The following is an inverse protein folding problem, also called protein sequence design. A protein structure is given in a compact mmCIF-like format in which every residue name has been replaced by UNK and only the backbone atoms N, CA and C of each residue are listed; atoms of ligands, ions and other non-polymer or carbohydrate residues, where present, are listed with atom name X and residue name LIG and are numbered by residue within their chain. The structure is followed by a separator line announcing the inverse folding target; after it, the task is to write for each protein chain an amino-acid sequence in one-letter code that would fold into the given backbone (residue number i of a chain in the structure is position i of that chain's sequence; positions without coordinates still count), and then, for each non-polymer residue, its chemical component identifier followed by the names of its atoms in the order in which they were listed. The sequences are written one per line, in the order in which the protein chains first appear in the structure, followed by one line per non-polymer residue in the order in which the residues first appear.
data_IF_854612931492
#
_entry.id   IF_854612931492
#
_cell.length_a   1.000
_cell.length_b   1.000
_cell.length_c   1.000
_cell.angle_alpha   90.00
_cell.angle_beta   90.00
_cell.angle_gamma   90.00
#
_symmetry.space_group_name_H-M   'P 1'
#
loop_
_entity.id
_entity.type
_entity.pdbx_description
1 polymer ?
#
# COMPACT_ATOMS: atom_id res chain seq x y z
N UNK A 1 -20.28 5.43 -70.28
CA UNK A 1 -19.44 5.47 -70.04
C UNK A 1 -19.58 6.86 -69.18
N UNK A 2 -20.36 6.38 -68.00
CA UNK A 2 -20.60 7.28 -66.85
C UNK A 2 -20.42 7.00 -65.59
N UNK A 3 -19.27 7.55 -65.13
CA UNK A 3 -18.66 7.81 -63.85
C UNK A 3 -19.67 8.17 -62.91
N UNK A 4 -19.83 7.42 -61.74
CA UNK A 4 -20.74 7.66 -60.72
C UNK A 4 -19.50 8.05 -59.35
N UNK A 5 -19.55 9.14 -58.68
CA UNK A 5 -19.03 9.81 -58.17
C UNK A 5 -19.69 9.41 -56.34
N UNK A 6 -19.09 8.22 -56.00
CA UNK A 6 -18.66 7.70 -54.57
C UNK A 6 -19.00 8.98 -53.54
N UNK A 7 -19.93 9.66 -52.65
CA UNK A 7 -19.42 10.56 -51.49
C UNK A 7 -19.28 9.81 -50.27
N UNK A 8 -18.25 9.73 -50.18
CA UNK A 8 -17.45 9.45 -48.69
C UNK A 8 -17.97 10.47 -47.64
N UNK A 9 -19.25 9.86 -46.84
CA UNK A 9 -19.20 10.19 -45.49
C UNK A 9 -18.52 10.57 -44.36
N UNK A 10 -18.16 11.55 -44.04
CA UNK A 10 -17.52 11.86 -42.53
C UNK A 10 -17.98 12.04 -41.69
N UNK A 11 -18.32 11.07 -41.17
CA UNK A 11 -18.90 10.67 -39.65
C UNK A 11 -17.70 11.58 -38.30
N UNK A 12 -17.81 12.90 -38.16
CA UNK A 12 -17.34 13.15 -37.37
C UNK A 12 -18.20 12.84 -35.74
N UNK A 13 -17.31 11.80 -35.44
CA UNK A 13 -17.51 11.20 -33.92
C UNK A 13 -17.77 12.17 -32.67
N UNK A 14 -18.28 13.09 -32.66
CA UNK A 14 -18.84 14.36 -31.30
C UNK A 14 -18.73 13.52 -30.20
N UNK A 15 -17.21 13.18 -29.43
CA UNK A 15 -16.91 12.83 -27.93
C UNK A 15 -17.96 13.98 -27.22
N UNK A 16 -18.86 13.53 -26.80
CA UNK A 16 -18.84 14.29 -25.79
C UNK A 16 -18.04 13.80 -24.44
N UNK A 17 -18.59 15.20 -23.73
CA UNK A 17 -17.11 15.04 -22.28
C UNK A 17 -18.46 13.87 -21.51
N UNK A 18 -18.00 12.87 -20.90
CA UNK A 18 -18.49 12.48 -19.44
C UNK A 18 -18.80 13.03 -18.70
N UNK A 19 -19.95 14.01 -18.18
CA UNK A 19 -19.63 14.55 -17.19
C UNK A 19 -19.90 13.10 -15.60
N UNK A 20 -18.78 14.31 -14.99
CA UNK A 20 -19.24 13.45 -13.63
C UNK A 20 -20.78 12.95 -13.05
N UNK A 21 -21.30 12.21 -13.46
CA UNK A 21 -22.37 11.41 -12.99
C UNK A 21 -22.34 11.06 -11.08
N UNK A 22 -23.39 11.04 -10.02
CA UNK A 22 -23.28 10.85 -9.02
C UNK A 22 -24.73 9.83 -9.13
N UNK A 23 -24.62 8.50 -8.26
CA UNK A 23 -25.26 7.66 -8.13
C UNK A 23 -25.67 8.06 -6.51
N UNK A 24 -26.70 8.35 -5.72
CA UNK A 24 -27.50 8.29 -4.78
C UNK A 24 -27.61 7.00 -4.28
N UNK A 25 -27.16 6.17 -3.56
CA UNK A 25 -27.97 4.79 -3.36
C UNK A 25 -28.61 4.93 -2.07
N UNK A 26 -28.44 5.62 -1.12
CA UNK A 26 -29.23 5.95 0.28
C UNK A 26 -29.61 6.79 -0.07
N UNK A 27 -31.07 7.12 0.50
CA UNK A 27 -32.27 8.54 0.66
C UNK A 27 -31.45 8.79 1.84
N UNK A 28 -31.38 8.41 3.11
CA UNK A 28 -31.34 8.46 4.62
C UNK A 28 -30.87 7.56 4.84
N UNK A 29 -30.42 8.48 6.07
CA UNK A 29 -29.39 7.65 7.07
C UNK A 29 -29.74 6.21 7.45
N UNK A 30 -29.27 4.91 7.44
CA UNK A 30 -29.22 4.08 7.42
C UNK A 30 -28.45 3.37 8.74
N UNK A 31 -29.04 2.80 9.80
CA UNK A 31 -28.38 2.32 10.73
C UNK A 31 -28.18 0.60 10.38
N UNK A 32 -27.11 0.00 10.65
CA UNK A 32 -26.86 -1.27 10.39
C UNK A 32 -26.43 -1.79 11.74
N UNK A 33 -27.48 -2.39 12.81
CA UNK A 33 -26.93 -3.20 13.68
C UNK A 33 -25.93 -3.87 14.36
N UNK A 34 -25.25 -4.56 15.12
CA UNK A 34 -24.41 -4.96 15.24
C UNK A 34 -24.36 -6.05 14.89
N UNK A 35 -23.27 -6.95 14.31
CA UNK A 35 -23.08 -8.32 14.08
C UNK A 35 -23.76 -8.06 12.01
N UNK A 36 -24.74 -7.37 12.08
CA UNK A 36 -25.71 -7.71 10.84
C UNK A 36 -24.92 -6.69 10.03
N UNK A 37 -25.41 -7.18 8.46
CA UNK A 37 -25.02 -7.03 7.12
C UNK A 37 -26.27 -6.16 6.62
N UNK A 38 -25.84 -5.40 5.28
CA UNK A 38 -26.93 -4.66 4.63
C UNK A 38 -26.40 -4.98 3.54
N UNK A 39 -27.32 -4.89 2.12
CA UNK A 39 -26.64 -5.06 0.77
C UNK A 39 -27.71 -3.64 0.57
N UNK A 40 -27.11 -3.02 -0.83
CA UNK A 40 -26.91 -2.32 -1.42
C UNK A 40 -26.78 -2.50 -3.04
N UNK A 41 -27.54 -1.89 -3.81
CA UNK A 41 -27.59 -1.99 -5.48
C UNK A 41 -27.47 -0.36 -6.05
N UNK A 42 -26.96 -0.32 -7.27
CA UNK A 42 -26.65 0.77 -7.75
C UNK A 42 -26.66 0.82 -9.06
N UNK A 43 -27.00 -0.22 -10.11
CA UNK A 43 -26.70 -0.55 -11.29
C UNK A 43 -25.81 -0.99 -11.69
N UNK A 44 -25.26 -0.53 -13.43
CA UNK A 44 -24.25 -0.19 -14.03
C UNK A 44 -23.64 0.90 -14.26
N UNK A 45 -22.34 1.01 -14.25
CA UNK A 45 -21.47 1.90 -14.41
C UNK A 45 -20.44 2.31 -15.07
N UNK A 46 -19.82 3.07 -16.00
CA UNK A 46 -18.81 2.91 -16.89
C UNK A 46 -17.35 2.80 -16.24
N UNK A 47 -16.72 1.59 -16.92
CA UNK A 47 -15.74 1.75 -16.23
C UNK A 47 -14.68 1.97 -16.89
N UNK A 48 -14.72 1.91 -18.73
CA UNK A 48 -13.55 2.60 -19.82
C UNK A 48 -12.96 4.38 -19.71
N UNK A 49 -12.16 4.35 -19.71
CA UNK A 49 -11.55 5.80 -19.15
C UNK A 49 -12.49 6.73 -17.92
N UNK A 50 -12.74 5.92 -17.25
CA UNK A 50 -13.68 6.10 -16.11
C UNK A 50 -13.25 5.90 -14.98
N UNK A 51 -12.55 6.64 -13.46
CA UNK A 51 -13.26 6.48 -12.46
C UNK A 51 -14.60 5.96 -11.41
N UNK A 52 -14.52 4.89 -10.86
CA UNK A 52 -15.54 4.66 -9.91
C UNK A 52 -15.31 5.06 -8.74
N UNK A 53 -15.81 6.12 -7.77
CA UNK A 53 -15.56 6.04 -6.58
C UNK A 53 -16.68 5.81 -5.72
N UNK A 54 -16.61 5.08 -4.60
CA UNK A 54 -17.12 4.76 -3.46
C UNK A 54 -17.40 5.98 -2.50
N UNK A 55 -18.34 6.89 -2.31
CA UNK A 55 -17.87 7.76 -1.27
C UNK A 55 -19.10 7.38 0.13
N UNK A 56 -18.56 7.18 1.16
CA UNK A 56 -19.29 6.50 2.32
C UNK A 56 -18.79 7.26 3.83
N UNK A 57 -20.03 8.13 3.95
CA UNK A 57 -20.06 9.13 5.36
C UNK A 57 -20.72 8.06 6.19
N UNK A 58 -19.93 7.59 7.45
CA UNK A 58 -19.98 6.85 8.67
C UNK A 58 -19.40 7.20 10.17
N UNK A 59 -20.18 6.74 10.96
CA UNK A 59 -19.67 6.37 12.82
C UNK A 59 -20.19 5.24 13.05
N UNK A 60 -19.57 4.92 14.28
CA UNK A 60 -20.46 4.71 14.98
C UNK A 60 -21.25 4.83 16.23
N UNK A 61 -22.07 4.51 16.14
CA UNK A 61 -23.19 4.89 17.55
C UNK A 61 -22.37 5.07 18.75
N UNK A 62 -22.46 6.08 19.33
CA UNK A 62 -21.83 6.68 20.58
C UNK A 62 -22.50 7.69 21.50
N UNK A 63 -22.35 7.29 22.90
CA UNK A 63 -22.81 8.27 23.69
C UNK A 63 -21.71 9.60 23.74
N UNK A 64 -20.81 9.42 23.03
CA UNK A 64 -19.74 10.26 23.36
C UNK A 64 -18.42 10.02 22.30
N UNK A 65 -17.63 10.99 22.01
CA UNK A 65 -16.32 10.34 21.23
C UNK A 65 -15.17 9.53 22.05
N UNK A 66 -14.78 8.65 21.58
CA UNK A 66 -14.24 7.51 21.82
C UNK A 66 -13.62 6.86 21.42
N UNK A 67 -12.73 7.28 20.48
CA UNK A 67 -11.19 7.38 19.25
C UNK A 67 -12.82 6.26 18.32
N UNK A 68 -11.59 5.40 17.62
CA UNK A 68 -11.86 4.71 16.60
C UNK A 68 -11.49 3.18 16.45
N UNK A 69 -12.10 2.34 15.32
CA UNK A 69 -11.83 1.34 15.23
C UNK A 69 -12.42 0.54 14.46
N UNK A 70 -12.19 -0.79 13.80
CA UNK A 70 -12.14 -1.30 12.41
C UNK A 70 -13.61 -1.86 12.28
N UNK A 71 -14.45 -0.86 12.58
CA UNK A 71 -16.46 -1.79 12.31
C UNK A 71 -16.86 -1.61 11.15
N UNK A 72 -16.44 -1.17 9.96
CA UNK A 72 -16.83 -1.51 8.39
C UNK A 72 -16.45 -2.42 7.73
N UNK A 73 -16.93 -3.04 7.79
CA UNK A 73 -16.66 -4.34 6.64
C UNK A 73 -17.49 -4.16 5.21
N UNK A 74 -16.31 -3.77 3.91
CA UNK A 74 -17.05 -3.71 2.82
C UNK A 74 -16.91 -5.05 1.93
N UNK A 75 -17.66 -5.13 0.77
CA UNK A 75 -18.16 -6.32 0.16
C UNK A 75 -18.42 -5.69 -1.01
N UNK A 76 -17.74 -5.69 -2.37
CA UNK A 76 -18.33 -5.25 -3.71
C UNK A 76 -18.05 -6.42 -4.18
N UNK A 77 -19.96 -7.17 -5.18
CA UNK A 77 -19.61 -8.33 -6.11
C UNK A 77 -19.19 -9.45 -5.74
N UNK A 78 -19.15 -9.13 -4.36
CA UNK A 78 -18.74 -10.66 -3.81
C UNK A 78 -16.85 -10.52 -3.46
N UNK A 79 -16.44 -8.86 -3.57
CA UNK A 79 -14.61 -9.16 -3.55
C UNK A 79 -15.06 -8.20 -2.20
N UNK A 80 -14.02 -8.33 -1.47
CA UNK A 80 -13.51 -7.51 -0.12
C UNK A 80 -12.89 -5.94 -0.82
N UNK A 81 -13.95 -5.04 -0.32
CA UNK A 81 -12.69 -3.56 -0.91
C UNK A 81 -12.18 -3.56 0.25
N UNK A 82 -10.87 -3.53 0.33
CA UNK A 82 -9.21 -3.49 1.02
C UNK A 82 -8.95 -2.32 0.79
N UNK A 83 -7.88 -1.56 1.67
CA UNK A 83 -7.54 -0.30 1.67
C UNK A 83 -6.74 -0.50 0.39
N UNK A 84 -5.84 -0.83 -0.98
CA UNK A 84 -4.91 -0.93 -1.37
C UNK A 84 -5.79 -2.53 -2.82
N UNK A 85 -5.47 -1.87 -3.89
CA UNK A 85 -5.06 -2.98 -4.70
C UNK A 85 -3.79 -4.01 -4.80
N UNK A 86 -2.66 -2.84 -5.02
CA UNK A 86 -1.23 -3.41 -4.81
C UNK A 86 -1.00 -2.28 -3.75
N UNK A 87 0.55 -2.72 -3.41
CA UNK A 87 0.87 -1.96 -2.83
C UNK A 87 1.32 -0.79 -3.18
N UNK A 88 1.20 -0.38 -4.39
CA UNK A 88 1.30 1.15 -5.06
C UNK A 88 0.40 1.40 -5.18
N UNK A 89 -0.54 1.35 -5.40
CA UNK A 89 -2.50 1.42 -5.81
C UNK A 89 -3.33 0.85 -4.85
N UNK A 90 -3.50 2.31 -3.69
CA UNK A 90 -3.98 2.65 -2.88
C UNK A 90 -5.50 2.53 -3.39
N UNK A 91 -6.42 2.19 -2.67
CA UNK A 91 -8.12 2.58 -2.92
C UNK A 91 -8.09 4.17 -2.05
N UNK A 92 -8.25 4.15 -1.29
CA UNK A 92 -8.30 6.02 -0.41
C UNK A 92 -7.86 6.39 -0.77
N UNK A 93 -8.79 7.80 -1.86
CA UNK A 93 -8.45 9.08 -2.57
C UNK A 93 -8.63 10.19 -1.36
N UNK A 94 -8.99 10.47 -0.30
CA UNK A 94 -9.33 11.59 0.19
C UNK A 94 -8.65 11.49 1.59
N UNK A 95 -7.64 10.84 1.79
CA UNK A 95 -6.50 11.17 2.94
C UNK A 95 -5.54 9.57 2.57
N UNK A 96 -4.10 9.99 3.13
CA UNK A 96 -3.02 8.82 3.18
C UNK A 96 -3.82 7.34 3.98
N UNK A 97 -3.29 6.56 3.49
CA UNK A 97 -3.97 5.24 4.49
C UNK A 97 -3.57 4.95 6.00
N UNK A 98 -2.46 6.08 6.24
CA UNK A 98 -1.55 5.92 7.62
C UNK A 98 -2.12 7.39 7.68
N UNK A 99 -2.78 7.80 8.82
CA UNK A 99 -3.04 9.08 9.42
C UNK A 99 -3.18 9.40 10.26
N UNK A 100 -3.05 10.63 11.29
CA UNK A 100 -3.82 10.82 12.72
C UNK A 100 -4.78 10.71 13.14
N UNK A 101 -4.74 9.88 14.21
CA UNK A 101 -6.31 9.79 14.80
C UNK A 101 -5.97 9.93 15.92
N UNK A 102 -5.30 10.86 16.57
CA UNK A 102 -4.92 11.68 17.31
C UNK A 102 -3.78 12.42 17.24
N UNK A 103 -3.43 13.65 18.43
CA UNK A 103 -2.25 13.97 18.44
C UNK A 103 -1.10 12.80 18.56
N UNK A 104 -0.09 13.88 17.30
CA UNK A 104 0.90 12.60 17.22
C UNK A 104 1.01 11.18 17.03
N UNK A 105 -0.21 10.84 17.09
CA UNK A 105 -0.73 9.06 16.72
C UNK A 105 -1.17 8.81 15.14
N UNK A 106 -0.16 8.50 14.60
CA UNK A 106 -0.63 7.75 13.02
C UNK A 106 -1.36 6.28 13.34
N UNK A 107 -2.46 5.98 12.27
CA UNK A 107 -2.48 4.73 12.61
C UNK A 107 -3.66 4.69 11.27
N UNK A 108 -3.37 3.34 10.52
CA UNK A 108 -4.09 2.68 9.61
C UNK A 108 -5.52 2.97 9.58
N UNK A 109 -6.49 3.55 8.87
CA UNK A 109 -8.03 3.21 8.26
C UNK A 109 -8.59 2.42 7.94
N UNK A 110 -7.80 1.21 7.60
CA UNK A 110 -8.03 -0.17 7.49
C UNK A 110 -7.19 -1.07 8.10
N UNK A 111 -7.67 -2.77 8.41
CA UNK A 111 -7.03 -3.51 9.32
C UNK A 111 -8.15 -4.50 9.58
N UNK A 112 -7.72 -5.54 9.94
CA UNK A 112 -8.46 -6.95 10.04
C UNK A 112 -9.35 -6.95 9.64
N UNK A 113 -9.53 -6.96 8.22
CA UNK A 113 -10.45 -6.70 7.33
C UNK A 113 -11.55 -5.82 7.70
N UNK A 114 -11.50 -5.00 7.83
CA UNK A 114 -12.26 -3.44 7.86
C UNK A 114 -11.88 -2.41 8.10
N UNK A 115 -12.88 -1.07 7.79
CA UNK A 115 -12.76 0.25 7.62
C UNK A 115 -12.75 0.66 8.97
N UNK A 116 -11.46 1.80 9.47
CA UNK A 116 -11.62 2.18 10.67
C UNK A 116 -13.02 3.62 10.69
N UNK A 117 -13.51 3.38 11.81
CA UNK A 117 -14.76 4.37 11.90
C UNK A 117 -14.87 5.01 13.44
N UNK A 118 -14.93 5.92 13.47
CA UNK A 118 -15.47 6.87 14.70
C UNK A 118 -16.14 6.50 15.73
N UNK A 119 -16.19 6.39 17.06
CA UNK A 119 -17.12 6.44 17.81
C UNK A 119 -17.90 7.65 18.13
N UNK A 120 -18.74 7.89 17.59
CA UNK A 120 -19.60 9.35 17.46
C UNK A 120 -21.18 9.67 18.28
N UNK A 121 -21.19 10.79 18.78
CA UNK A 121 -22.73 10.79 18.84
C UNK A 121 -23.15 11.45 17.81
N UNK A 122 -22.17 12.09 16.75
CA UNK A 122 -23.08 13.40 15.88
C UNK A 122 -21.71 13.19 14.17
N UNK A 123 -22.12 13.68 13.67
CA UNK A 123 -21.38 13.59 12.16
C UNK A 123 -20.39 14.72 12.48
N UNK A 124 -20.46 15.80 13.27
CA UNK A 124 -20.14 17.12 13.38
C UNK A 124 -18.60 17.81 14.54
N UNK A 125 -18.78 16.56 15.36
CA UNK A 125 -17.85 17.16 16.82
C UNK A 125 -15.99 16.91 16.35
N UNK A 126 -16.04 15.71 15.52
CA UNK A 126 -15.13 15.09 15.38
C UNK A 126 -13.91 16.08 14.31
N UNK A 127 -14.93 16.77 13.41
CA UNK A 127 -14.35 17.82 12.32
C UNK A 127 -13.63 19.10 13.33
N UNK A 128 -13.65 19.15 14.33
CA UNK A 128 -13.31 20.08 15.52
C UNK A 128 -12.18 19.91 15.57
N UNK A 129 -11.26 18.90 15.25
CA UNK A 129 -10.24 18.36 15.62
C UNK A 129 -8.95 18.31 14.72
N UNK A 130 -8.41 19.44 14.56
CA UNK A 130 -7.39 19.53 13.94
C UNK A 130 -6.11 18.43 13.23
N UNK A 131 -5.68 17.46 13.94
CA UNK A 131 -4.91 16.06 14.06
C UNK A 131 -5.66 15.70 12.43
N UNK A 132 -6.77 15.41 12.41
CA UNK A 132 -7.64 14.70 10.63
C UNK A 132 -6.77 15.33 10.05
N UNK A 133 -7.20 14.39 9.28
CA UNK A 133 -6.64 14.71 7.50
C UNK A 133 -8.13 14.60 7.06
N UNK A 134 -8.50 16.00 6.53
CA UNK A 134 -9.60 15.89 5.71
C UNK A 134 -11.43 15.26 6.80
N UNK A 135 -12.05 15.15 6.46
CA UNK A 135 -13.56 14.59 6.90
C UNK A 135 -13.75 13.25 7.50
N UNK A 136 -13.03 13.29 9.14
CA UNK A 136 -12.71 11.46 9.44
C UNK A 136 -14.22 10.76 9.43
N UNK A 137 -15.19 11.32 8.75
CA UNK A 137 -16.29 10.23 8.97
C UNK A 137 -16.25 9.78 7.69
N UNK A 138 -14.85 10.01 6.43
CA UNK A 138 -15.96 9.87 4.98
C UNK A 138 -14.88 9.19 4.69
N UNK A 139 -15.04 7.72 3.38
CA UNK A 139 -13.98 7.26 3.28
C UNK A 139 -14.39 7.77 1.49
N UNK A 140 -13.79 7.67 0.95
CA UNK A 140 -13.48 8.23 -0.80
C UNK A 140 -12.86 6.81 -1.30
N UNK A 141 -13.27 5.75 -2.25
CA UNK A 141 -12.68 4.69 -2.68
C UNK A 141 -12.59 4.77 -3.90
N UNK A 142 -11.96 4.30 -4.39
CA UNK A 142 -11.63 3.74 -5.68
C UNK A 142 -12.01 2.32 -5.66
N UNK A 143 -13.30 1.94 -6.35
CA UNK A 143 -13.74 0.43 -6.67
C UNK A 143 -13.67 0.67 -8.02
N UNK A 144 -13.03 1.03 -9.08
CA UNK A 144 -13.20 0.81 -10.47
C UNK A 144 -12.98 -0.59 -10.87
N UNK A 145 -12.16 -1.74 -10.63
CA UNK A 145 -11.98 -2.63 -11.07
C UNK A 145 -12.85 -3.91 -10.28
N UNK A 146 -13.90 -3.39 -8.75
CA UNK A 146 -14.52 -4.11 -8.50
C UNK A 146 -16.13 -4.18 -8.51
N UNK A 147 -16.56 -3.30 -9.67
CA UNK A 147 -17.40 -2.96 -10.29
C UNK A 147 -17.66 -3.73 -11.30
N UNK A 148 -19.09 -4.19 -11.80
CA UNK A 148 -19.37 -4.71 -12.84
C UNK A 148 -19.67 -3.22 -13.72
N UNK A 149 -19.52 -3.64 -15.13
CA UNK A 149 -20.04 -2.39 -15.98
C UNK A 149 -21.01 -3.04 -16.93
N UNK A 150 -21.75 -3.84 -16.96
CA UNK A 150 -22.38 -5.02 -17.68
C UNK A 150 -23.19 -5.41 -16.55
N UNK A 151 -23.45 -5.87 -15.19
CA UNK A 151 -24.87 -5.78 -14.74
C UNK A 151 -24.38 -4.92 -13.41
N UNK A 152 -26.02 -5.63 -12.59
CA UNK A 152 -26.19 -5.03 -11.28
C UNK A 152 -24.81 -4.97 -10.71
N UNK A 153 -24.35 -3.86 -9.86
CA UNK A 153 -23.49 -3.89 -8.81
C UNK A 153 -23.98 -3.83 -7.18
N UNK A 154 -23.72 -5.08 -6.71
CA UNK A 154 -24.11 -5.03 -5.24
C UNK A 154 -22.82 -4.61 -3.66
N UNK A 155 -23.32 -3.88 -3.28
CA UNK A 155 -22.23 -3.68 -1.93
C UNK A 155 -23.13 -4.03 -0.61
N UNK A 156 -22.00 -5.00 -0.01
CA UNK A 156 -23.21 -5.11 1.58
C UNK A 156 -21.45 -4.50 2.40
N UNK A 157 -22.51 -4.07 3.33
CA UNK A 157 -22.06 -3.38 4.62
C UNK A 157 -22.08 -3.87 5.89
N UNK A 158 -21.26 -4.53 6.20
CA UNK A 158 -21.67 -5.25 7.81
C UNK A 158 -20.55 -4.67 8.64
N UNK A 159 -21.06 -4.43 9.81
CA UNK A 159 -21.14 -4.03 11.26
C UNK A 159 -20.54 -5.14 11.88
N UNK A 160 -19.02 -5.18 11.81
CA UNK A 160 -18.11 -5.83 13.15
C UNK A 160 -18.05 -5.69 14.80
N UNK A 161 -18.43 -4.72 15.04
CA UNK A 161 -18.82 -4.54 16.34
C UNK A 161 -19.46 -5.67 16.99
N UNK A 162 -18.60 -5.95 18.47
CA UNK A 162 -19.03 -6.87 19.37
C UNK A 162 -20.04 -6.39 20.71
N UNK A 163 -20.21 -7.47 21.44
CA UNK A 163 -20.89 -7.11 22.61
C UNK A 163 -19.90 -6.15 23.69
N UNK A 164 -18.84 -6.32 23.82
CA UNK A 164 -17.43 -5.47 24.30
C UNK A 164 -17.62 -3.92 23.42
N UNK A 165 -18.29 -3.91 22.61
CA UNK A 165 -17.59 -2.64 21.60
C UNK A 165 -19.02 -1.97 22.39
N UNK A 166 -20.52 -2.05 22.15
CA UNK A 166 -21.37 -1.72 23.01
C UNK A 166 -21.10 -1.62 23.86
N UNK A 167 -20.44 -2.15 25.21
CA UNK A 167 -20.42 -1.51 26.31
C UNK A 167 -20.01 -0.54 26.33
N UNK A 168 -18.41 -0.34 25.64
CA UNK A 168 -17.82 0.57 25.52
C UNK A 168 -18.31 2.34 24.88
N UNK A 169 -19.03 1.92 23.94
CA UNK A 169 -19.95 3.14 23.04
C UNK A 169 -21.30 3.49 24.03
N UNK A 170 -21.31 3.26 25.17
CA UNK A 170 -23.03 2.90 26.05
C UNK A 170 -23.92 3.22 25.11
N UNK A 171 -24.42 2.60 24.29
CA UNK A 171 -25.26 2.86 22.88
C UNK A 171 -25.18 1.34 22.36
N UNK A 172 -26.24 0.76 20.96
CA UNK A 172 -26.46 -0.37 20.59
C UNK A 172 -24.80 -0.47 19.88
N UNK A 173 -24.02 0.35 19.54
CA UNK A 173 -23.45 0.52 18.59
C UNK A 173 -23.37 0.06 17.42
N UNK A 174 -24.68 0.79 16.47
CA UNK A 174 -24.98 0.42 15.39
C UNK A 174 -23.89 1.76 14.82
N UNK A 175 -23.48 0.97 13.23
CA UNK A 175 -23.11 1.46 12.39
C UNK A 175 -24.08 2.01 11.72
N UNK A 176 -24.25 3.55 11.92
CA UNK A 176 -24.35 4.23 10.72
C UNK A 176 -23.88 4.97 9.84
N UNK A 177 -24.62 4.83 8.28
CA UNK A 177 -23.80 5.31 7.01
C UNK A 177 -24.83 6.98 6.78
N UNK A 178 -24.50 8.03 7.25
CA UNK A 178 -25.33 9.08 6.76
C UNK A 178 -24.93 8.98 5.38
N UNK A 179 -24.38 8.73 4.44
CA UNK A 179 -24.68 9.20 3.31
C UNK A 179 -23.67 8.16 2.44
N UNK A 180 -24.13 7.81 1.51
CA UNK A 180 -23.41 6.35 0.34
C UNK A 180 -23.73 6.71 -1.04
N UNK A 181 -22.52 7.01 -1.84
CA UNK A 181 -22.73 7.37 -3.20
C UNK A 181 -22.09 7.10 -3.78
N UNK A 182 -22.03 6.64 -5.21
CA UNK A 182 -21.01 6.10 -5.98
C UNK A 182 -21.13 7.26 -6.81
N UNK A 183 -19.55 7.86 -7.14
CA UNK A 183 -19.36 9.25 -8.31
C UNK A 183 -18.73 8.39 -9.43
N UNK A 184 -18.44 9.21 -10.68
CA UNK A 184 -17.60 8.60 -11.22
C UNK A 184 -16.61 10.20 -11.88
N UNK A 185 -16.07 9.79 -12.32
CA UNK A 185 -14.49 10.71 -12.59
C UNK A 185 -13.93 10.53 -14.36
N UNK A 186 -14.11 11.42 -15.22
CA UNK A 186 -13.39 11.09 -16.43
C UNK A 186 -11.70 10.72 -15.85
N UNK A 187 -11.11 9.35 -16.54
CA UNK A 187 -9.71 8.99 -16.57
C UNK A 187 -9.79 7.62 -16.23
N UNK A 188 -9.04 7.11 -16.72
CA UNK A 188 -8.63 5.84 -16.37
C UNK A 188 -8.53 5.37 -15.21
N UNK A 189 -8.92 4.50 -13.99
CA UNK A 189 -8.38 4.55 -13.13
C UNK A 189 -7.13 3.45 -12.97
N UNK A 190 -6.27 4.03 -11.82
CA UNK A 190 -4.91 2.88 -11.61
C UNK A 190 -5.29 1.86 -10.64
N UNK A 191 -6.30 1.68 -10.44
CA UNK A 191 -7.11 0.01 -10.37
C UNK A 191 -7.27 -0.94 -10.69
N UNK A 192 -7.58 -0.33 -12.72
CA UNK A 192 -7.57 -1.17 -13.78
C UNK A 192 -6.32 -1.64 -14.37
N UNK A 193 -5.48 -1.01 -13.88
CA UNK A 193 -4.04 -1.32 -14.85
C UNK A 193 -3.44 -2.76 -14.40
N UNK A 194 -3.39 -3.34 -15.06
CA UNK A 194 -2.77 -5.00 -14.37
C UNK A 194 -1.87 -4.73 -13.65
N UNK A 195 -1.95 -5.92 -12.51
CA UNK A 195 -1.78 -5.76 -10.68
C UNK A 195 -0.76 -7.04 -11.51
N UNK A 196 0.76 -6.73 -10.69
CA UNK A 196 1.54 -8.48 -10.43
C UNK A 196 0.44 -9.06 -10.08
N UNK A 197 -0.06 -10.25 -10.94
CA UNK A 197 -0.30 -11.57 -10.99
C UNK A 197 0.47 -12.36 -9.96
N UNK A 198 0.13 -12.43 -8.80
CA UNK A 198 0.45 -13.82 -8.52
C UNK A 198 -0.11 -13.76 -6.82
N UNK A 199 -1.24 -13.28 -6.40
CA UNK A 199 -1.80 -13.28 -4.93
C UNK A 199 -2.10 -14.74 -4.19
N UNK A 200 -2.42 -15.56 -5.55
CA UNK A 200 -3.22 -16.63 -4.95
C UNK A 200 -1.60 -17.88 -5.21
N UNK A 201 -0.75 -17.38 -4.85
CA UNK A 201 0.51 -19.02 -4.69
C UNK A 201 0.33 -19.75 -3.40
N UNK A 202 -0.73 -20.46 -3.70
CA UNK A 202 -1.11 -21.70 -2.54
C UNK A 202 0.02 -22.51 -2.66
N UNK A 203 1.01 -22.57 -1.48
CA UNK A 203 2.17 -23.65 -1.36
C UNK A 203 1.38 -24.76 -1.23
N UNK A 204 1.76 -25.78 -2.16
CA UNK A 204 0.93 -26.97 -2.35
C UNK A 204 2.10 -27.98 -1.52
N UNK A 205 3.39 -27.63 -0.91
CA UNK A 205 4.27 -28.28 -0.51
C UNK A 205 5.34 -29.11 -1.49
N UNK A 206 4.82 -28.92 -3.08
CA UNK A 206 5.64 -28.76 -4.30
C UNK A 206 6.99 -28.47 -3.96
N UNK A 207 8.06 -29.41 -4.10
CA UNK A 207 9.57 -28.54 -4.52
C UNK A 207 9.81 -27.15 -5.34
N UNK A 208 9.93 -26.27 -4.57
CA UNK A 208 10.61 -25.15 -5.52
C UNK A 208 11.77 -25.47 -6.45
N UNK A 209 11.25 -24.83 -7.56
CA UNK A 209 12.15 -24.99 -8.78
C UNK A 209 13.73 -25.07 -8.79
N UNK A 210 14.17 -24.90 -7.22
CA UNK A 210 15.34 -24.76 -7.23
C UNK A 210 16.14 -23.19 -7.04
N UNK A 211 17.10 -22.93 -7.29
CA UNK A 211 18.05 -21.95 -7.39
C UNK A 211 17.99 -21.72 -8.96
N UNK A 212 17.81 -20.20 -9.01
CA UNK A 212 18.06 -19.61 -10.45
C UNK A 212 19.44 -18.88 -10.69
N UNK A 213 20.06 -19.43 -11.56
CA UNK A 213 21.56 -18.80 -11.89
C UNK A 213 21.51 -17.16 -11.99
N UNK A 214 22.23 -16.48 -11.37
CA UNK A 214 22.48 -15.00 -11.66
C UNK A 214 24.21 -14.62 -11.95
N UNK A 215 23.82 -13.64 -11.97
CA UNK A 215 25.20 -12.73 -11.86
C UNK A 215 25.40 -11.79 -11.30
N UNK A 216 26.04 -11.67 -9.87
CA UNK A 216 26.22 -10.49 -8.84
C UNK A 216 27.46 -9.95 -9.14
N UNK A 217 27.48 -8.22 -8.87
CA UNK A 217 28.46 -7.39 -8.51
C UNK A 217 28.54 -6.65 -7.18
N UNK A 218 29.20 -6.35 -6.73
CA UNK A 218 29.42 -5.07 -6.19
C UNK A 218 30.06 -3.87 -6.46
N UNK A 219 29.30 -2.87 -6.07
CA UNK A 219 29.35 -1.52 -7.08
C UNK A 219 30.01 -0.64 -6.20
N UNK A 220 30.77 0.45 -6.79
CA UNK A 220 31.64 0.92 -5.79
C UNK A 220 31.16 2.25 -4.78
N UNK A 221 29.91 2.31 -5.23
CA UNK A 221 29.19 2.74 -3.69
C UNK A 221 28.76 1.74 -2.33
N UNK A 222 29.05 0.62 -2.44
CA UNK A 222 29.08 -0.33 -1.63
C UNK A 222 27.83 -1.07 -1.23
N UNK A 223 26.84 -0.85 -1.94
CA UNK A 223 25.94 -1.77 -2.39
C UNK A 223 26.12 -2.49 -3.60
N UNK A 224 25.31 -3.60 -3.80
CA UNK A 224 25.60 -4.64 -4.87
C UNK A 224 24.31 -4.71 -5.99
N UNK A 225 24.66 -5.02 -6.79
CA UNK A 225 23.76 -5.40 -8.03
C UNK A 225 23.39 -7.23 -8.47
N UNK A 226 22.28 -7.76 -8.65
CA UNK A 226 22.14 -8.89 -9.38
C UNK A 226 21.60 -8.87 -10.61
N UNK A 227 22.11 -9.73 -11.74
CA UNK A 227 21.19 -9.84 -13.03
C UNK A 227 21.03 -11.11 -12.98
N UNK A 228 19.34 -11.31 -13.38
CA UNK A 228 18.90 -12.90 -13.56
C UNK A 228 17.99 -12.40 -14.82
N UNK A 229 18.49 -13.45 -15.69
CA UNK A 229 17.74 -13.34 -16.85
C UNK A 229 17.93 -11.69 -17.65
N UNK A 230 17.13 -11.31 -17.57
CA UNK A 230 16.72 -9.63 -18.36
C UNK A 230 16.64 -8.97 -17.06
N UNK A 231 16.12 -9.54 -15.80
CA UNK A 231 15.75 -8.57 -14.59
C UNK A 231 17.47 -8.27 -13.96
N UNK A 232 17.29 -6.99 -13.53
CA UNK A 232 18.16 -6.39 -12.98
C UNK A 232 17.86 -5.92 -11.43
N UNK A 233 18.73 -6.63 -10.17
CA UNK A 233 17.91 -5.98 -8.62
C UNK A 233 19.08 -5.17 -7.81
N UNK A 234 18.90 -4.11 -7.75
CA UNK A 234 20.08 -3.52 -6.96
C UNK A 234 19.67 -3.13 -5.30
N UNK A 235 20.47 -3.48 -4.65
CA UNK A 235 20.68 -3.41 -3.16
C UNK A 235 21.41 -2.48 -2.84
N UNK A 236 20.71 -2.14 -2.03
CA UNK A 236 21.32 -0.52 -0.71
C UNK A 236 20.83 -1.02 0.57
N UNK A 237 22.27 -0.45 0.93
CA UNK A 237 21.99 0.11 2.62
C UNK A 237 21.75 1.35 3.53
N UNK A 238 21.34 1.56 4.32
CA UNK A 238 21.27 2.65 5.01
C UNK A 238 21.67 2.28 6.75
N UNK A 239 22.44 3.53 7.03
CA UNK A 239 22.77 3.52 8.35
C UNK A 239 22.69 4.87 9.02
N UNK A 240 21.93 4.85 10.15
CA UNK A 240 21.73 6.26 11.08
C UNK A 240 23.16 6.73 11.95
N UNK A 241 23.42 7.82 11.68
CA UNK A 241 24.38 8.60 12.80
C UNK A 241 23.42 9.55 13.85
N UNK A 242 24.16 9.84 14.71
CA UNK A 242 23.72 10.11 16.02
C UNK A 242 23.52 11.80 15.33
N UNK A 243 22.46 12.47 15.90
CA UNK A 243 21.56 13.98 15.39
C UNK A 243 20.95 14.03 14.37
N UNK A 244 20.46 12.62 13.99
CA UNK A 244 19.72 12.25 12.68
C UNK A 244 20.59 12.33 11.74
N UNK A 245 19.90 11.63 10.92
CA UNK A 245 20.52 11.51 9.52
C UNK A 245 20.92 10.08 8.85
N UNK A 246 21.12 9.34 7.71
CA UNK A 246 21.55 8.24 6.83
C UNK A 246 23.05 8.16 6.08
N UNK A 247 23.87 7.55 6.50
CA UNK A 247 24.87 7.24 5.46
C UNK A 247 24.37 5.89 4.76
N UNK A 248 25.04 5.97 3.39
CA UNK A 248 24.61 5.00 2.43
C UNK A 248 25.43 3.98 2.18
N UNK A 249 25.10 3.23 1.67
CA UNK A 249 25.73 2.03 0.58
C UNK A 249 24.67 1.85 -0.27
N UNK A 250 25.30 2.31 -1.46
CA UNK A 250 24.47 2.14 -2.68
C UNK A 250 24.95 1.65 -4.35
N UNK A 251 23.87 1.04 -4.66
CA UNK A 251 24.58 0.09 -5.49
C UNK A 251 24.53 1.03 -7.32
N UNK A 252 25.19 1.62 -6.85
CA UNK A 252 26.17 2.78 -7.77
C UNK A 252 27.40 2.84 -8.00
N UNK A 253 27.86 3.36 -9.52
CA UNK A 253 29.39 3.14 -9.56
C UNK A 253 30.00 4.01 -8.77
N UNK A 254 29.72 4.86 -8.01
CA UNK A 254 30.01 6.28 -7.31
C UNK A 254 29.41 6.38 -5.74
N UNK A 255 30.50 6.40 -4.85
CA UNK A 255 29.81 6.50 -3.59
C UNK A 255 28.48 8.05 -3.54
N UNK A 256 27.47 7.55 -2.06
CA UNK A 256 26.69 8.58 -1.74
C UNK A 256 27.31 9.29 -0.83
N UNK A 257 27.34 10.81 -0.88
CA UNK A 257 27.96 11.80 -0.78
C UNK A 257 26.67 12.92 0.23
N UNK A 258 25.81 12.32 0.42
CA UNK A 258 24.42 12.98 1.16
C UNK A 258 24.53 12.63 2.46
N UNK A 259 25.26 11.59 3.20
CA UNK A 259 25.53 11.22 4.26
C UNK A 259 26.48 12.21 5.38
N UNK A 260 26.64 11.74 6.48
CA UNK A 260 27.61 12.64 7.30
C UNK A 260 28.87 12.99 6.67
N UNK A 261 29.03 14.33 6.84
CA UNK A 261 30.46 15.08 6.65
C UNK A 261 31.47 13.84 7.22
N UNK A 262 32.52 13.43 6.39
CA UNK A 262 33.37 12.86 6.61
C UNK A 262 33.14 11.71 6.21
N UNK A 263 31.67 10.72 5.88
CA UNK A 263 31.23 9.94 5.27
C UNK A 263 32.64 9.04 3.76
N UNK A 264 32.55 8.26 4.06
CA UNK A 264 33.84 7.80 2.90
C UNK A 264 33.40 6.45 2.62
N UNK A 265 33.60 5.85 1.06
CA UNK A 265 33.14 4.34 0.90
C UNK A 265 34.15 4.19 0.29
N UNK A 266 34.80 2.45 -0.07
CA UNK A 266 35.69 2.03 -0.85
C UNK A 266 34.99 0.49 -0.59
N UNK A 267 35.31 0.36 -2.19
CA UNK A 267 34.58 -0.94 -2.04
C UNK A 267 35.70 -2.02 -3.17
N UNK A 268 36.10 -3.07 -2.87
CA UNK A 268 37.29 -3.85 -3.93
C UNK A 268 36.74 -5.83 -3.52
N UNK A 269 37.39 -6.40 -4.48
CA UNK A 269 37.34 -7.71 -4.58
C UNK A 269 35.71 -8.44 -3.58
N UNK A 270 34.85 -7.97 -3.25
CA UNK A 270 33.64 -8.61 -2.48
C UNK A 270 33.64 -8.27 -0.89
N UNK A 271 34.17 -6.95 -0.48
CA UNK A 271 34.56 -6.27 0.59
C UNK A 271 34.20 -4.60 0.56
N UNK A 272 33.45 -4.03 1.48
CA UNK A 272 33.33 -2.99 1.53
C UNK A 272 34.31 -1.93 3.11
N UNK A 273 34.65 -1.06 3.20
CA UNK A 273 35.27 -0.17 4.15
C UNK A 273 34.58 0.82 3.68
N UNK A 274 33.23 1.48 4.83
CA UNK A 274 32.82 2.85 5.10
C UNK A 274 33.00 2.86 6.40
N UNK A 275 33.33 4.45 6.38
CA UNK A 275 33.66 4.96 7.96
C UNK A 275 33.57 6.44 7.57
N UNK A 276 32.77 6.88 8.98
CA UNK A 276 32.55 8.35 9.33
C UNK A 276 32.79 8.63 10.56
N UNK A 277 32.80 9.13 11.16
CA UNK A 277 33.31 10.39 12.63
C UNK A 277 32.80 9.24 13.92
N UNK A 278 31.72 8.63 13.57
CA UNK A 278 31.22 7.83 14.79
C UNK A 278 30.89 6.74 14.55
N UNK A 279 31.32 6.11 13.52
CA UNK A 279 31.15 4.23 13.61
C UNK A 279 31.81 3.72 12.29
N UNK A 280 32.64 2.82 12.10
CA UNK A 280 33.30 2.25 11.04
C UNK A 280 32.25 1.17 10.54
N UNK A 281 32.12 0.70 8.73
CA UNK A 281 31.29 -0.50 8.68
C UNK A 281 32.77 -1.14 7.84
N UNK A 282 32.54 -2.67 8.20
CA UNK A 282 33.08 -3.49 7.33
C UNK A 282 32.17 -4.41 6.59
N UNK A 283 31.96 -4.95 5.29
CA UNK A 283 31.09 -5.08 4.54
C UNK A 283 31.72 -6.78 3.94
N UNK A 284 31.18 -7.83 3.59
CA UNK A 284 31.84 -8.53 3.05
C UNK A 284 30.55 -9.09 2.00
N UNK A 285 30.44 -8.73 0.96
CA UNK A 285 29.97 -9.26 -0.01
C UNK A 285 30.13 -10.91 -0.55
N UNK A 286 29.59 -11.79 -0.55
CA UNK A 286 29.88 -13.41 -1.40
C UNK A 286 28.61 -13.65 -1.78
N UNK A 287 28.93 -13.54 -3.34
CA UNK A 287 27.88 -14.36 -4.69
C UNK A 287 28.03 -16.07 -4.33
N UNK A 288 27.47 -16.77 -4.17
CA UNK A 288 27.60 -18.27 -4.47
C UNK A 288 26.22 -18.67 -5.22
N UNK A 289 26.91 -19.47 -5.71
CA UNK A 289 25.54 -20.26 -6.70
C UNK A 289 23.69 -20.16 -6.33
N UNK A 290 23.78 -20.23 -5.29
CA UNK A 290 22.13 -20.41 -4.13
C UNK A 290 21.79 -18.98 -3.93
N UNK A 291 22.91 -18.56 -3.49
CA UNK A 291 22.35 -16.76 -2.62
C UNK A 291 23.68 -16.22 -2.50
N UNK A 292 23.16 -14.72 -2.00
CA UNK A 292 24.01 -13.55 -1.93
C UNK A 292 24.14 -13.97 -0.39
N UNK A 293 25.34 -13.57 0.42
CA UNK A 293 25.75 -13.82 1.40
C UNK A 293 25.96 -12.33 2.02
N UNK A 294 25.71 -11.39 3.07
CA UNK A 294 25.87 -9.99 3.45
C UNK A 294 26.36 -10.53 4.94
N UNK A 295 27.46 -9.92 5.51
CA UNK A 295 27.96 -9.84 6.64
C UNK A 295 28.75 -8.18 7.14
N UNK A 296 28.29 -7.81 8.03
CA UNK A 296 28.49 -6.18 7.98
C UNK A 296 29.05 -6.64 9.86
N UNK A 297 30.28 -5.80 9.92
CA UNK A 297 31.05 -5.71 11.18
C UNK A 297 30.56 -4.19 11.10
N UNK A 298 29.93 -3.75 12.02
CA UNK A 298 29.56 -2.07 12.47
C UNK A 298 30.97 -2.14 14.03
N UNK A 299 31.85 -0.88 14.04
CA UNK A 299 32.82 -0.64 15.02
C UNK A 299 32.19 0.87 15.33
N UNK A 300 32.17 0.90 16.66
CA UNK A 300 31.67 2.42 17.62
C UNK A 300 33.33 3.21 17.40
N UNK A 301 32.94 4.40 17.14
CA UNK A 301 34.46 5.04 17.03
C UNK A 301 34.72 5.77 18.57
N UNK A 302 32.80 6.00 19.20
CA UNK A 302 33.56 6.59 20.50
C UNK A 302 34.29 5.70 21.79
N UNK A 303 34.09 6.49 22.43
CA UNK A 303 35.45 5.58 23.48
C UNK A 303 34.36 5.68 25.11
N UNK A 304 33.30 7.11 25.06
CA UNK A 304 32.87 7.17 26.13
C UNK A 304 31.18 7.68 25.89
N UNK A 305 31.17 7.17 24.94
CA UNK A 305 29.51 7.14 23.80
C UNK A 305 29.13 5.41 23.49
N UNK A 306 27.49 5.47 24.10
CA UNK A 306 26.78 4.46 23.01
C UNK A 306 26.58 4.88 21.87
N UNK A 307 26.85 4.17 20.89
CA UNK A 307 26.21 4.18 19.78
C UNK A 307 24.59 3.66 19.19
N UNK A 308 23.75 4.42 19.16
CA UNK A 308 22.41 4.16 18.74
C UNK A 308 22.50 3.77 17.26
N UNK A 309 22.26 2.78 16.76
CA UNK A 309 22.09 2.31 15.11
C UNK A 309 20.74 1.95 14.93
N UNK A 310 19.75 2.58 13.72
CA UNK A 310 19.29 2.11 12.47
C UNK A 310 19.60 1.33 11.31
N UNK A 311 19.11 0.39 10.80
CA UNK A 311 19.52 -0.26 10.03
C UNK A 311 18.60 -0.60 8.47
N UNK A 312 19.07 0.01 8.07
CA UNK A 312 17.90 -0.24 7.07
C UNK A 312 18.25 -1.26 5.50
N UNK A 313 17.66 -1.95 4.82
CA UNK A 313 18.32 -2.79 3.49
C UNK A 313 17.17 -2.42 2.73
N UNK A 314 17.45 -2.48 0.93
CA UNK A 314 16.50 -1.95 0.39
C UNK A 314 16.94 -2.90 -1.24
N UNK A 315 15.57 -3.26 -1.66
CA UNK A 315 15.51 -3.87 -3.21
C UNK A 315 15.19 -2.72 -4.19
N UNK A 316 15.78 -2.64 -4.87
CA UNK A 316 14.94 -1.25 -6.08
C UNK A 316 13.80 -2.15 -6.83
N UNK A 317 12.75 -1.46 -6.38
CA UNK A 317 11.92 -2.93 -7.70
C UNK A 317 11.32 -1.53 -8.44
N UNK A 318 11.79 -0.31 -9.23
CA UNK A 318 11.89 0.62 -10.04
C UNK A 318 11.29 0.21 -11.07
N UNK A 319 10.28 0.00 -12.07
CA UNK A 319 10.16 0.07 -13.91
C UNK A 319 9.79 -1.61 -13.04
N UNK A 320 9.45 -2.27 -12.31
CA UNK A 320 9.03 -3.89 -12.04
C UNK A 320 7.48 -3.73 -11.68
N UNK A 321 7.04 -4.39 -11.87
CA UNK A 321 5.84 -5.05 -11.73
C UNK A 321 5.69 -6.52 -10.10
N UNK A 322 5.51 -6.07 -9.41
CA UNK A 322 6.01 -7.46 -8.13
C UNK A 322 5.17 -7.37 -7.43
N UNK A 323 4.63 -8.55 -6.76
CA UNK A 323 4.10 -8.69 -5.70
C UNK A 323 5.10 -9.09 -4.25
N UNK A 324 4.90 -8.43 -3.29
CA UNK A 324 5.46 -8.24 -2.01
C UNK A 324 4.84 -8.60 -0.92
N UNK A 325 5.59 -9.76 0.08
CA UNK A 325 4.98 -10.18 0.99
C UNK A 325 6.10 -10.16 2.06
N UNK A 326 5.04 -9.36 3.12
CA UNK A 326 6.32 -8.91 4.23
C UNK A 326 6.30 -9.66 5.30
N UNK A 327 7.28 -10.70 5.87
CA UNK A 327 7.44 -11.95 6.74
C UNK A 327 5.85 -12.89 6.34
N UNK A 328 5.91 -13.32 5.44
CA UNK A 328 4.56 -13.68 4.22
C UNK A 328 3.59 -12.94 4.55
N UNK A 329 3.14 -11.98 5.29
CA UNK A 329 1.67 -11.34 4.76
C UNK A 329 2.26 -10.46 3.67
N UNK A 330 0.58 -10.83 2.63
CA UNK A 330 0.80 -10.72 0.90
C UNK A 330 -0.35 -8.79 1.07
N UNK A 331 -0.70 -8.81 2.39
CA UNK A 331 -1.90 -7.64 2.09
C UNK A 331 -0.96 -6.41 1.81
N UNK A 332 -1.66 -5.97 0.50
CA UNK A 332 -1.03 -4.52 -0.07
C UNK A 332 -1.06 -3.28 0.53
N UNK A 333 -1.66 -3.29 1.97
CA UNK A 333 -2.36 -1.49 2.34
C UNK A 333 -1.29 -2.03 3.66
N UNK A 334 -0.30 -2.95 4.14
CA UNK A 334 0.69 -2.95 5.13
C UNK A 334 2.17 -2.53 4.96
N UNK A 335 2.52 -1.80 4.57
CA UNK A 335 4.33 -1.13 4.27
C UNK A 335 4.58 -1.49 5.51
N UNK A 336 4.43 -1.66 6.69
CA UNK A 336 5.40 -1.74 7.68
C UNK A 336 4.84 -2.99 8.26
N UNK A 337 6.03 -3.82 8.76
CA UNK A 337 5.39 -5.11 9.49
C UNK A 337 6.39 -5.56 10.79
N UNK A 338 6.46 -5.36 11.98
CA UNK A 338 7.27 -6.09 12.52
C UNK A 338 7.03 -7.25 13.26
N UNK A 339 7.82 -7.93 12.96
CA UNK A 339 8.24 -9.62 13.05
C UNK A 339 9.44 -10.04 13.45
N UNK A 340 10.05 -9.65 14.66
CA UNK A 340 11.24 -10.05 15.07
C UNK A 340 11.46 -11.45 14.83
N UNK A 341 10.64 -12.34 14.78
CA UNK A 341 10.97 -13.88 14.88
C UNK A 341 10.97 -14.12 13.00
N UNK A 342 10.71 -13.43 12.23
CA UNK A 342 11.11 -13.20 11.30
C UNK A 342 10.51 -12.10 9.99
N UNK A 343 11.59 -11.04 9.74
CA UNK A 343 11.69 -10.36 9.57
C UNK A 343 11.61 -10.50 7.56
N UNK A 344 11.60 -11.56 6.83
CA UNK A 344 11.29 -11.83 5.60
C UNK A 344 10.93 -10.97 4.56
N UNK A 345 11.58 -10.54 3.62
CA UNK A 345 10.71 -10.05 2.57
C UNK A 345 10.81 -10.75 1.64
N UNK A 346 9.85 -11.10 0.63
CA UNK A 346 9.73 -12.06 -0.63
C UNK A 346 9.06 -11.12 -1.45
N UNK A 347 9.68 -11.05 -2.87
CA UNK A 347 9.28 -10.08 -3.85
C UNK A 347 9.39 -11.47 -4.96
N UNK A 348 8.25 -11.40 -5.44
CA UNK A 348 8.08 -12.12 -6.66
C UNK A 348 7.69 -11.32 -8.22
N UNK A 349 8.20 -11.68 -8.47
CA UNK A 349 7.83 -11.01 -10.45
C UNK A 349 7.68 -12.19 -11.54
N UNK A 350 7.30 -11.66 -12.72
CA UNK A 350 7.15 -12.58 -13.30
C UNK A 350 8.09 -14.03 -13.86
N UNK A 351 8.02 -15.04 -13.46
CA UNK A 351 8.68 -16.13 -13.12
C UNK A 351 9.67 -16.01 -12.45
N UNK A 352 9.77 -15.60 -11.33
CA UNK A 352 11.11 -15.46 -10.06
C UNK A 352 10.88 -14.63 -9.38
N UNK A 353 11.45 -15.52 -8.17
CA UNK A 353 11.19 -14.82 -6.41
C UNK A 353 12.57 -14.34 -6.36
N UNK A 354 12.60 -13.65 -5.20
CA UNK A 354 13.62 -13.24 -4.31
C UNK A 354 13.09 -13.17 -2.96
N UNK A 355 14.03 -13.95 -2.22
CA UNK A 355 13.96 -13.58 -0.75
C UNK A 355 14.93 -12.94 -0.40
N UNK A 356 14.82 -11.92 0.65
CA UNK A 356 15.88 -11.02 1.79
C UNK A 356 15.68 -11.66 2.81
#
# INVERSE_FOLDING_TARGET
MTYEKCSVALVLAFALPVLADEIRVIKDEVRIPRGETRWFEFGTVPQRDTTVLLDVESRLDSAGFGGSMYFMKLTLNGRMVKAAKTRTVARLQNRPTVSPVAANLPYSWFGGDAWRVLYAPDFEGALKHSFYVGNPYQLVLDVTDLTNPAAENRLEITNTATPMTALAAKTKADLVVKSLTIRTKPGASPTMAEGAADQDVINRGTPGAGPTAYKGRLLAGGGFAIEVGNERFEFASALSYPNAGLNRLVAAEKPDTSGQPGWTVSADGGQVVAEGPDYRVRRTVRFTPRKVEVADEITNLHRDAKLGLLVKHEVSLKGKTAAVRLAGNPDPAINEYYSNGNPSVYVAVKNLGLGL
#
